data_IF_720770856134
#
_entry.id   IF_720770856134
#
_cell.length_a   1.000
_cell.length_b   1.000
_cell.length_c   1.000
_cell.angle_alpha   90.00
_cell.angle_beta   90.00
_cell.angle_gamma   90.00
#
_symmetry.space_group_name_H-M   'P 1'
#
loop_
_entity.id
_entity.type
_entity.pdbx_description
1 polymer ?
#
# COMPACT_ATOMS: atom_id res chain seq x y z
N UNK A 1 8.90 -37.57 -15.84
CA UNK A 1 9.81 -36.13 -15.61
C UNK A 1 8.90 -35.41 -16.11
N UNK A 2 7.99 -35.19 -17.59
CA UNK A 2 7.41 -34.49 -18.08
C UNK A 2 6.32 -33.65 -17.53
N UNK A 3 5.26 -34.69 -16.49
CA UNK A 3 4.34 -33.99 -15.35
C UNK A 3 4.65 -33.00 -14.84
N UNK A 4 6.11 -33.00 -13.96
CA UNK A 4 6.42 -32.79 -13.07
C UNK A 4 6.50 -30.76 -13.52
N UNK A 5 6.82 -30.46 -14.38
CA UNK A 5 6.93 -28.96 -14.79
C UNK A 5 5.59 -28.20 -15.18
N UNK A 6 4.64 -28.72 -15.09
CA UNK A 6 3.12 -27.68 -15.20
C UNK A 6 2.86 -27.74 -13.62
N UNK A 7 3.32 -28.35 -12.86
CA UNK A 7 3.14 -28.78 -11.35
C UNK A 7 4.40 -27.69 -10.52
N UNK A 8 5.43 -27.52 -10.81
CA UNK A 8 6.12 -26.48 -10.77
C UNK A 8 5.78 -25.17 -11.17
N UNK A 9 5.10 -25.03 -12.29
CA UNK A 9 4.53 -24.26 -12.78
C UNK A 9 3.10 -23.20 -12.14
N UNK A 10 2.53 -23.74 -11.62
CA UNK A 10 1.56 -23.59 -11.02
C UNK A 10 1.57 -23.42 -9.18
N UNK A 11 2.84 -23.83 -9.15
CA UNK A 11 3.67 -23.66 -7.36
C UNK A 11 4.04 -22.41 -7.56
N UNK A 12 5.26 -21.72 -9.18
CA UNK A 12 5.35 -20.29 -8.84
C UNK A 12 4.47 -19.45 -9.10
N UNK A 13 3.38 -19.67 -9.62
CA UNK A 13 2.16 -18.62 -9.97
C UNK A 13 1.70 -18.54 -8.79
N UNK A 14 1.56 -19.57 -7.51
CA UNK A 14 0.64 -18.99 -6.36
C UNK A 14 1.46 -18.08 -5.69
N UNK A 15 2.73 -17.98 -5.81
CA UNK A 15 3.69 -16.91 -4.71
C UNK A 15 3.82 -15.11 -5.17
N UNK A 16 3.25 -15.08 -6.47
CA UNK A 16 2.92 -13.63 -6.45
C UNK A 16 2.26 -12.35 -5.92
N UNK A 17 2.67 -12.42 -4.53
CA UNK A 17 2.15 -11.44 -3.39
C UNK A 17 3.36 -10.79 -3.31
N UNK A 18 3.63 -10.29 -4.21
CA UNK A 18 4.40 -9.22 -4.52
C UNK A 18 3.94 -7.57 -5.25
N UNK A 19 2.78 -7.41 -4.41
CA UNK A 19 2.60 -5.73 -4.46
C UNK A 19 2.98 -4.86 -4.23
N UNK A 20 4.73 -4.76 -4.48
CA UNK A 20 5.18 -3.34 -4.79
C UNK A 20 5.05 -1.88 -5.01
N UNK A 21 4.88 -0.51 -4.25
CA UNK A 21 4.89 0.34 -4.55
C UNK A 21 5.81 0.97 -5.80
N UNK A 22 4.57 1.29 -6.94
CA UNK A 22 5.10 1.92 -8.60
C UNK A 22 5.51 -0.22 -9.21
N UNK A 23 4.85 -1.18 -8.61
CA UNK A 23 5.71 -2.13 -9.92
C UNK A 23 4.97 -1.75 -11.17
N UNK A 24 5.96 -2.00 -12.22
CA UNK A 24 6.11 -1.85 -13.39
C UNK A 24 6.26 -0.06 -13.90
N UNK A 25 6.24 0.42 -13.42
CA UNK A 25 6.84 2.17 -13.58
C UNK A 25 8.28 1.71 -12.75
N UNK A 26 8.63 1.19 -11.47
CA UNK A 26 10.12 0.78 -11.12
C UNK A 26 11.13 -0.32 -11.99
N UNK A 27 10.14 -1.27 -12.73
CA UNK A 27 11.03 -1.97 -13.37
C UNK A 27 10.99 -1.22 -14.83
N UNK A 28 10.59 -0.24 -15.55
CA UNK A 28 10.54 0.42 -16.50
C UNK A 28 11.83 1.56 -17.01
N UNK A 29 12.63 0.97 -17.69
CA UNK A 29 14.25 1.78 -17.95
C UNK A 29 13.33 3.39 -18.92
N UNK A 30 12.44 4.18 -18.12
CA UNK A 30 12.05 5.01 -18.78
C UNK A 30 11.64 5.64 -17.66
N UNK A 31 11.56 4.94 -16.19
CA UNK A 31 10.97 5.99 -14.92
C UNK A 31 11.94 6.43 -14.35
N UNK A 32 13.40 6.64 -15.06
CA UNK A 32 14.19 7.99 -14.69
C UNK A 32 14.06 7.92 -13.02
N UNK A 33 14.29 9.10 -12.82
CA UNK A 33 14.53 9.04 -11.18
C UNK A 33 13.82 8.06 -9.99
N UNK A 34 12.55 7.82 -10.63
CA UNK A 34 11.64 6.78 -10.01
C UNK A 34 12.42 5.43 -9.46
N UNK A 35 13.49 5.03 -10.87
CA UNK A 35 14.37 3.77 -10.88
C UNK A 35 15.21 4.16 -9.96
N UNK A 36 16.17 5.28 -10.40
CA UNK A 36 17.34 5.50 -8.87
C UNK A 36 16.90 5.67 -7.43
N UNK A 37 15.90 5.80 -7.27
CA UNK A 37 15.40 5.80 -5.95
C UNK A 37 15.33 4.98 -4.81
N UNK A 38 15.33 3.75 -5.95
CA UNK A 38 15.44 2.06 -5.81
C UNK A 38 16.64 1.37 -6.30
N UNK A 39 17.07 1.50 -7.21
CA UNK A 39 18.67 1.18 -7.97
C UNK A 39 19.19 2.69 -8.01
N UNK A 40 20.59 3.61 -7.09
CA UNK A 40 21.34 4.40 -7.24
C UNK A 40 22.29 4.13 -8.66
N UNK A 41 22.55 3.03 -9.07
CA UNK A 41 23.02 2.81 -10.47
C UNK A 41 22.12 3.62 -11.66
N UNK A 42 20.84 3.86 -11.72
CA UNK A 42 20.29 4.39 -12.64
C UNK A 42 20.34 5.46 -12.59
N UNK A 43 20.78 6.56 -11.76
CA UNK A 43 20.70 7.71 -12.58
C UNK A 43 22.11 8.19 -13.18
N UNK A 44 23.32 7.15 -13.88
CA UNK A 44 24.05 7.12 -14.70
C UNK A 44 23.41 6.50 -16.11
N UNK A 45 22.01 5.79 -16.03
CA UNK A 45 21.34 5.58 -17.56
C UNK A 45 20.01 6.96 -17.14
N UNK A 46 20.03 7.56 -16.60
CA UNK A 46 19.16 8.60 -16.89
C UNK A 46 18.88 9.27 -18.47
N UNK A 47 17.66 8.86 -19.07
CA UNK A 47 17.33 9.28 -20.69
C UNK A 47 17.80 10.66 -21.38
N UNK A 48 17.64 11.59 -19.97
CA UNK A 48 18.13 13.11 -20.37
C UNK A 48 19.25 13.31 -18.94
N UNK A 49 19.55 14.62 -18.96
CA UNK A 49 20.94 14.92 -18.53
C UNK A 49 20.60 15.81 -16.98
N UNK A 50 18.89 15.79 -17.20
CA UNK A 50 18.72 16.22 -15.66
C UNK A 50 17.30 15.64 -15.34
N UNK A 51 16.88 15.47 -14.76
CA UNK A 51 15.50 14.87 -14.19
C UNK A 51 15.01 15.40 -12.74
N UNK A 52 13.65 15.90 -13.03
CA UNK A 52 12.85 16.57 -11.33
C UNK A 52 12.05 15.71 -11.24
N UNK A 53 12.12 14.76 -10.20
CA UNK A 53 10.26 14.59 -9.47
C UNK A 53 9.96 15.64 -8.57
N UNK A 54 8.74 15.96 -8.85
CA UNK A 54 7.61 16.66 -7.68
C UNK A 54 7.10 16.00 -7.07
N UNK A 55 6.01 15.07 -7.14
CA UNK A 55 5.17 14.58 -6.47
C UNK A 55 5.41 12.99 -6.87
N UNK A 56 4.58 11.74 -6.44
CA UNK A 56 4.36 10.88 -6.65
C UNK A 56 3.82 10.07 -5.72
N UNK A 57 2.31 9.49 -5.85
CA UNK A 57 1.75 8.65 -4.96
C UNK A 57 1.15 7.53 -5.39
N UNK A 58 1.36 6.33 -4.43
CA UNK A 58 0.84 4.90 -5.06
C UNK A 58 0.41 4.47 -3.26
N UNK A 59 -0.83 3.72 -3.81
CA UNK A 59 -1.89 3.18 -2.55
C UNK A 59 -1.86 2.31 -2.72
N UNK A 60 -1.73 1.18 -1.79
CA UNK A 60 -2.55 -0.72 -1.72
C UNK A 60 -3.42 -0.12 -0.95
N UNK A 61 -4.58 -0.93 -1.09
CA UNK A 61 -5.21 -1.00 -0.12
C UNK A 61 -6.18 -2.54 -0.31
N UNK A 62 -5.87 -3.12 0.90
CA UNK A 62 -6.74 -4.57 0.97
C UNK A 62 -7.59 -4.51 2.43
N UNK A 63 -8.71 -5.39 1.99
CA UNK A 63 -9.64 -5.73 3.10
C UNK A 63 -10.49 -7.00 2.71
N UNK A 64 -11.38 -7.26 3.83
CA UNK A 64 -11.42 -9.03 3.39
C UNK A 64 -12.92 -8.80 3.23
N UNK A 65 -13.49 -7.57 3.37
CA UNK A 65 -15.15 -7.77 2.95
C UNK A 65 -15.67 -7.14 1.68
N UNK A 66 -15.19 -5.90 1.43
CA UNK A 66 -15.15 -4.97 0.36
C UNK A 66 -14.74 -5.61 -1.34
N UNK A 67 -15.38 -6.19 -2.04
CA UNK A 67 -14.96 -6.51 -3.86
C UNK A 67 -15.03 -5.04 -4.09
N UNK A 68 -14.42 -5.18 -5.73
CA UNK A 68 -14.44 -4.03 -6.86
C UNK A 68 -16.12 -4.14 -7.33
N UNK A 69 -16.95 -5.55 -7.34
CA UNK A 69 -18.08 -5.21 -7.65
C UNK A 69 -19.44 -4.27 -7.36
N UNK A 70 -18.76 -4.89 -5.33
CA UNK A 70 -20.02 -3.56 -4.63
C UNK A 70 -19.34 -2.12 -4.83
N UNK A 71 -17.95 -1.92 -5.06
CA UNK A 71 -17.89 -0.26 -5.30
C UNK A 71 -18.67 0.23 -7.12
N UNK A 72 -19.72 -0.73 -7.68
CA UNK A 72 -20.59 -0.47 -9.04
C UNK A 72 -21.76 -0.84 -8.81
N UNK A 73 -22.22 -0.83 -7.07
CA UNK A 73 -23.62 -1.45 -6.71
C UNK A 73 -23.84 -0.07 -5.87
N UNK A 74 -25.08 0.24 -5.77
CA UNK A 74 -25.70 1.27 -5.15
C UNK A 74 -25.66 1.09 -4.03
N UNK A 75 -25.01 -0.33 -3.46
CA UNK A 75 -24.82 -0.28 -1.88
C UNK A 75 -24.11 0.67 -1.40
N UNK A 76 -24.36 0.65 0.17
CA UNK A 76 -23.67 1.60 0.78
C UNK A 76 -22.37 1.03 1.52
N UNK A 77 -21.14 1.38 1.07
CA UNK A 77 -20.25 0.96 1.40
C UNK A 77 -20.12 0.43 2.75
N UNK A 78 -20.61 1.70 4.17
CA UNK A 78 -20.69 1.53 5.08
C UNK A 78 -21.39 0.26 6.00
N UNK A 79 -23.07 0.33 5.34
CA UNK A 79 -23.37 -1.11 5.27
C UNK A 79 -22.97 -2.32 4.95
N UNK A 80 -22.08 -2.44 4.11
CA UNK A 80 -21.54 -3.77 3.94
C UNK A 80 -20.15 -3.76 5.04
N UNK A 81 -19.79 -2.80 5.10
CA UNK A 81 -18.27 -3.39 5.77
C UNK A 81 -19.12 -3.49 7.36
N UNK A 82 -19.72 -2.68 7.92
CA UNK A 82 -20.35 -2.84 9.32
C UNK A 82 -21.54 -3.47 9.79
N UNK A 83 -22.68 -4.00 9.02
CA UNK A 83 -23.68 -4.65 8.90
C UNK A 83 -23.34 -6.14 9.07
N UNK A 84 -22.07 -6.91 8.46
CA UNK A 84 -21.74 -7.90 8.75
C UNK A 84 -21.31 -8.87 10.09
N UNK A 85 -21.62 -10.27 10.39
CA UNK A 85 -21.03 -10.82 11.53
C UNK A 85 -19.88 -11.10 11.27
N UNK A 86 -18.92 -10.78 10.19
CA UNK A 86 -17.56 -11.20 9.77
C UNK A 86 -16.63 -10.26 10.51
N UNK A 87 -16.02 -9.94 11.05
CA UNK A 87 -14.09 -9.30 11.40
C UNK A 87 -14.30 -8.39 10.50
N UNK A 88 -13.99 -7.21 10.89
CA UNK A 88 -13.07 -6.51 9.64
C UNK A 88 -11.54 -6.81 9.79
N UNK A 89 -11.02 -7.10 8.38
CA UNK A 89 -9.48 -6.90 8.44
C UNK A 89 -9.25 -5.70 7.01
N UNK A 90 -8.55 -4.50 7.50
CA UNK A 90 -8.21 -3.51 6.55
C UNK A 90 -6.64 -3.30 6.40
N UNK A 91 -6.22 -3.24 5.47
CA UNK A 91 -4.99 -2.83 5.18
C UNK A 91 -4.56 -1.88 4.28
N UNK A 92 -3.76 -0.30 5.01
CA UNK A 92 -3.61 1.02 3.93
C UNK A 92 -1.84 0.94 4.06
N UNK A 93 -1.56 0.66 2.66
CA UNK A 93 -0.21 1.23 2.31
C UNK A 93 0.21 2.09 1.35
N UNK A 94 0.83 3.56 1.60
CA UNK A 94 1.18 4.18 0.99
C UNK A 94 2.59 4.52 0.91
N UNK A 95 3.10 4.49 -0.27
CA UNK A 95 4.03 5.31 -0.59
C UNK A 95 3.93 6.81 -1.31
N UNK A 96 4.50 7.98 -0.25
CA UNK A 96 4.72 9.28 -1.51
C UNK A 96 6.00 9.69 -2.01
N UNK A 97 6.46 9.47 -2.67
CA UNK A 97 7.40 10.64 -3.57
C UNK A 97 7.29 11.72 -3.61
N UNK A 98 8.55 12.39 -3.02
CA UNK A 98 8.33 14.33 -2.92
C UNK A 98 9.31 14.37 -3.63
N UNK A 99 9.71 15.50 -4.02
CA UNK A 99 10.87 16.01 -4.56
C UNK A 99 12.25 15.54 -4.43
N UNK A 100 12.50 15.25 -5.88
CA UNK A 100 13.69 14.44 -5.87
C UNK A 100 14.40 15.22 -7.49
N UNK A 101 15.58 15.11 -7.49
CA UNK A 101 16.18 16.06 -8.34
C UNK A 101 17.53 15.19 -8.61
N UNK A 102 17.49 14.97 -9.92
CA UNK A 102 18.81 13.65 -10.75
C UNK A 102 18.85 14.27 -11.63
N UNK A 103 20.83 13.77 -11.90
CA UNK A 103 21.67 14.79 -12.96
C UNK A 103 22.73 13.15 -12.94
N UNK A 104 22.85 13.35 -14.66
CA UNK A 104 23.52 12.57 -15.24
C UNK A 104 24.93 13.47 -15.86
N UNK A 105 26.03 12.92 -15.46
CA UNK A 105 27.57 13.46 -16.04
C UNK A 105 28.45 12.57 -16.50
N UNK A 106 28.53 12.50 -18.55
CA UNK A 106 28.87 11.24 -18.96
C UNK A 106 28.69 9.76 -17.86
N UNK A 107 29.65 9.25 -17.44
CA UNK A 107 29.04 7.89 -16.69
C UNK A 107 28.78 7.95 -15.24
N UNK A 108 28.54 9.07 -14.67
CA UNK A 108 28.06 9.54 -13.21
C UNK A 108 27.12 9.63 -13.19
N UNK A 109 26.11 9.30 -12.40
CA UNK A 109 24.82 9.54 -12.17
C UNK A 109 24.65 10.27 -10.63
N UNK A 110 23.56 11.22 -10.35
CA UNK A 110 23.96 11.93 -9.10
C UNK A 110 22.43 12.11 -8.76
N UNK A 111 21.82 12.22 -7.51
CA UNK A 111 20.48 12.01 -7.60
C UNK A 111 20.20 12.45 -5.77
N UNK A 112 19.17 13.52 -5.71
CA UNK A 112 18.81 13.57 -4.19
C UNK A 112 17.33 12.76 -4.22
N UNK A 113 16.44 11.89 -3.67
CA UNK A 113 15.09 11.69 -3.42
C UNK A 113 14.71 11.68 -1.99
N UNK A 114 13.45 12.16 -2.23
CA UNK A 114 12.64 12.05 -0.68
C UNK A 114 11.19 11.15 -1.02
N UNK A 115 11.52 10.62 0.25
CA UNK A 115 10.18 9.12 0.15
C UNK A 115 9.01 9.17 1.44
N UNK A 116 8.30 9.42 1.77
CA UNK A 116 7.44 8.97 3.10
C UNK A 116 6.32 7.64 2.47
N UNK A 117 6.60 7.27 3.47
CA UNK A 117 5.68 5.78 4.19
C UNK A 117 4.84 5.73 4.63
N UNK A 118 3.46 5.47 4.15
CA UNK A 118 2.43 5.05 5.94
C UNK A 118 2.05 3.80 5.89
N UNK A 119 1.50 3.27 6.98
CA UNK A 119 1.05 1.54 6.76
C UNK A 119 -0.18 1.88 8.07
N UNK A 120 -1.36 1.73 7.99
CA UNK A 120 -2.09 1.40 8.49
C UNK A 120 -2.94 0.12 8.57
N UNK A 121 -3.17 -0.83 9.74
CA UNK A 121 -3.80 -1.74 9.52
C UNK A 121 -4.81 -2.20 10.58
N UNK A 122 -6.06 -2.40 10.65
CA UNK A 122 -6.82 -2.75 11.03
C UNK A 122 -6.91 -4.35 11.05
N UNK A 123 -7.11 -5.16 12.26
CA UNK A 123 -7.37 -6.17 12.14
C UNK A 123 -8.40 -6.64 13.72
N UNK A 124 -9.15 -7.90 13.23
CA UNK A 124 -9.74 -8.33 13.62
C UNK A 124 -11.26 -7.88 14.40
N UNK A 125 -11.30 -6.17 13.74
CA UNK A 125 -12.29 -5.70 14.35
C UNK A 125 -13.71 -5.72 14.04
N UNK A 126 -14.46 -5.53 15.34
CA UNK A 126 -15.85 -5.84 15.76
C UNK A 126 -16.75 -4.82 14.97
N UNK A 127 -17.69 -5.32 13.78
CA UNK A 127 -18.62 -4.21 13.29
C UNK A 127 -19.24 -3.40 13.72
N UNK A 128 -19.65 -3.27 14.76
CA UNK A 128 -20.58 -2.73 15.50
C UNK A 128 -19.54 -2.15 16.43
N UNK A 129 -18.04 -2.15 16.71
CA UNK A 129 -17.77 -0.80 17.42
C UNK A 129 -17.24 0.11 15.99
N UNK A 130 -16.94 -0.68 15.14
CA UNK A 130 -17.42 0.28 14.02
C UNK A 130 -17.86 1.25 13.59
N UNK A 131 -19.42 0.89 13.54
CA UNK A 131 -20.35 1.62 13.07
C UNK A 131 -20.58 2.65 13.67
N UNK A 132 -20.72 2.09 15.95
CA UNK A 132 -20.47 3.06 16.97
C UNK A 132 -19.85 4.32 16.35
N UNK A 133 -18.52 4.22 15.78
CA UNK A 133 -17.28 4.83 15.25
C UNK A 133 -18.04 6.21 14.65
N UNK A 134 -18.50 5.46 13.20
CA UNK A 134 -19.40 6.38 12.30
C UNK A 134 -19.75 7.28 12.54
N UNK A 135 -21.11 6.53 13.25
CA UNK A 135 -22.31 6.77 13.30
C UNK A 135 -21.93 8.18 14.89
N UNK A 136 -21.05 8.47 15.66
CA UNK A 136 -20.99 9.68 16.33
C UNK A 136 -21.86 9.41 17.11
N UNK A 137 -22.50 8.22 17.88
CA UNK A 137 -23.61 8.33 18.94
C UNK A 137 -22.33 7.86 19.49
N UNK A 138 -22.44 9.00 20.87
CA UNK A 138 -21.58 8.50 22.02
C UNK A 138 -20.74 7.45 22.12
N UNK A 139 -19.85 7.38 21.82
CA UNK A 139 -18.76 6.73 22.34
C UNK A 139 -18.87 7.10 23.90
N UNK A 140 -19.84 6.58 24.44
CA UNK A 140 -19.22 6.60 26.12
C UNK A 140 -18.77 5.33 26.65
N UNK A 141 -17.13 5.97 26.83
CA UNK A 141 -16.61 4.87 27.07
C UNK A 141 -16.39 4.79 28.57
N UNK A 142 -17.59 4.66 28.77
CA UNK A 142 -18.40 3.72 30.24
C UNK A 142 -19.82 3.37 29.91
N UNK A 143 -20.53 3.20 29.32
CA UNK A 143 -21.85 2.36 28.76
C UNK A 143 -21.30 0.84 28.30
N UNK A 144 -22.11 -0.21 28.87
CA UNK A 144 -21.60 -1.56 28.45
C UNK A 144 -22.11 -1.94 27.36
N UNK A 145 -21.41 -1.34 26.35
CA UNK A 145 -21.07 -1.77 24.90
C UNK A 145 -20.48 -2.99 25.30
N UNK A 146 -20.99 -4.34 25.19
CA UNK A 146 -20.60 -5.93 25.26
C UNK A 146 -19.67 -5.94 24.05
N UNK A 147 -18.43 -5.70 23.61
CA UNK A 147 -16.95 -5.83 23.02
C UNK A 147 -17.42 -7.08 23.38
N UNK A 148 -17.83 -7.84 22.21
CA UNK A 148 -17.29 -9.23 22.47
C UNK A 148 -16.16 -9.88 22.55
N UNK A 149 -15.51 -10.97 23.71
CA UNK A 149 -14.47 -11.16 24.44
C UNK A 149 -13.93 -12.51 23.55
N UNK A 150 -14.75 -12.46 22.46
CA UNK A 150 -13.60 -13.14 21.57
C UNK A 150 -12.89 -12.16 20.23
N UNK A 151 -13.09 -11.23 20.20
CA UNK A 151 -12.09 -10.22 18.69
C UNK A 151 -10.71 -9.82 19.11
N UNK A 152 -10.12 -10.03 18.70
CA UNK A 152 -8.29 -9.97 18.82
C UNK A 152 -8.30 -8.47 18.02
N UNK A 153 -8.69 -7.69 18.45
CA UNK A 153 -8.89 -6.47 17.90
C UNK A 153 -7.38 -5.82 18.29
N UNK A 154 -7.08 -5.55 16.87
CA UNK A 154 -5.44 -4.40 16.58
C UNK A 154 -5.77 -3.37 16.05
N UNK A 155 -4.99 -2.26 15.81
CA UNK A 155 -4.92 -1.27 15.17
C UNK A 155 -3.32 -1.20 15.54
N UNK A 156 -2.57 -1.16 14.19
CA UNK A 156 -1.59 -1.06 14.22
C UNK A 156 -1.45 0.54 12.79
N UNK A 157 -0.55 1.61 13.40
CA UNK A 157 -0.27 2.71 12.58
C UNK A 157 1.70 2.69 11.93
N UNK A 158 2.35 2.97 11.22
CA UNK A 158 3.68 3.31 11.62
C UNK A 158 3.09 4.14 9.83
N UNK A 159 4.55 5.21 10.34
CA UNK A 159 4.85 6.22 9.34
C UNK A 159 6.90 6.40 9.33
N UNK A 160 7.09 6.79 8.35
CA UNK A 160 8.97 7.10 8.24
C UNK A 160 8.69 7.82 6.54
N UNK A 161 9.49 8.75 6.73
CA UNK A 161 10.39 9.49 5.62
C UNK A 161 11.64 9.21 5.31
N UNK A 162 12.34 9.12 4.22
CA UNK A 162 13.60 8.79 3.91
C UNK A 162 13.86 9.64 3.04
N UNK A 163 15.36 10.34 3.18
CA UNK A 163 16.01 11.21 2.37
C UNK A 163 17.34 10.53 1.50
N UNK A 164 17.39 9.95 0.51
CA UNK A 164 18.59 9.34 -0.35
C UNK A 164 19.22 10.25 -1.06
N UNK A 165 20.74 10.20 -0.61
CA UNK A 165 21.65 10.68 -1.91
C UNK A 165 22.34 9.59 -1.83
N UNK A 166 22.83 9.80 -3.83
CA UNK A 166 23.29 8.72 -4.66
C UNK A 166 24.01 9.59 -5.45
#
# INVERSE_FOLDING_TARGET
MKKLFPLLLVFCACNSFAQDHYIGVNTSSRAGILNGSLNPAEFANLSKKFEVNIYGMSVNLANNIVSLSDLDSDTDIEDLIFNGNSTVDMSVDAEITGLGVAMKWKKWGFGITSKAHIKFDLVDIDPNLGQGIINSEDLVLGGSTVIGNDYNQRMNGTSWGEVGLS
#
